data_IF_431465813859
#
_entry.id   IF_431465813859
#
_cell.length_a   1.000
_cell.length_b   1.000
_cell.length_c   1.000
_cell.angle_alpha   90.00
_cell.angle_beta   90.00
_cell.angle_gamma   90.00
#
_symmetry.space_group_name_H-M   'P 1'
#
loop_
_entity.id
_entity.type
_entity.pdbx_description
1 polymer ?
#
# COMPACT_ATOMS: atom_id res chain seq x y z
N UNK A 1 -27.95 20.07 9.73
CA UNK A 1 -26.71 19.16 10.39
C UNK A 1 -25.67 20.20 10.15
N UNK A 2 -24.94 20.55 10.65
CA UNK A 2 -23.55 21.34 11.12
C UNK A 2 -22.37 21.12 9.89
N UNK A 3 -22.61 21.56 8.91
CA UNK A 3 -21.88 21.29 7.41
C UNK A 3 -20.41 21.53 7.42
N UNK A 4 -20.22 21.69 9.05
CA UNK A 4 -18.38 21.24 9.18
C UNK A 4 -17.83 21.95 10.91
N UNK A 5 -17.36 21.71 11.40
CA UNK A 5 -16.64 22.11 12.79
C UNK A 5 -15.52 22.78 12.63
N UNK A 6 -15.20 23.82 12.96
CA UNK A 6 -13.74 24.81 13.21
C UNK A 6 -13.06 24.49 14.13
N UNK A 7 -11.72 23.86 13.68
CA UNK A 7 -10.71 23.53 14.59
C UNK A 7 -9.57 24.43 14.40
N UNK A 8 -8.84 25.11 15.61
CA UNK A 8 -7.79 25.79 15.63
C UNK A 8 -6.31 24.82 15.46
N UNK A 9 -5.21 24.62 14.61
CA UNK A 9 -4.65 23.76 14.83
C UNK A 9 -3.48 24.33 14.42
N UNK A 10 -2.10 24.17 15.01
CA UNK A 10 -1.02 24.76 15.21
C UNK A 10 -0.16 23.62 14.18
N UNK A 11 0.33 24.69 13.09
CA UNK A 11 1.31 24.26 12.37
C UNK A 11 2.50 25.11 11.89
N UNK A 12 3.71 24.28 11.55
CA UNK A 12 4.92 24.88 11.64
C UNK A 12 4.83 26.22 9.96
N UNK A 13 6.09 27.06 10.16
CA UNK A 13 6.27 27.65 8.97
C UNK A 13 6.20 27.63 7.55
N UNK A 14 7.31 26.52 7.71
CA UNK A 14 7.03 25.80 5.92
C UNK A 14 5.90 25.23 5.90
N UNK A 15 5.21 24.35 6.39
CA UNK A 15 3.93 23.83 5.98
C UNK A 15 3.07 24.73 5.95
N UNK A 16 2.85 25.85 6.65
CA UNK A 16 1.43 27.10 6.31
C UNK A 16 2.19 27.79 5.08
N UNK A 17 3.26 27.98 4.74
CA UNK A 17 3.90 28.22 3.10
C UNK A 17 3.45 27.80 2.36
N UNK A 18 3.93 26.00 2.34
CA UNK A 18 3.41 25.28 1.29
C UNK A 18 2.11 25.34 1.01
N UNK A 19 0.85 25.60 1.67
CA UNK A 19 -0.26 25.68 1.89
C UNK A 19 -0.77 26.65 1.22
N UNK A 20 -0.01 27.66 1.92
CA UNK A 20 -0.22 29.16 1.01
C UNK A 20 -0.10 29.13 -0.61
N UNK A 21 1.26 29.02 -0.79
CA UNK A 21 1.60 28.59 -2.07
C UNK A 21 1.06 27.73 -2.88
N UNK A 22 0.19 26.69 -2.38
CA UNK A 22 -0.53 25.78 -3.56
C UNK A 22 -1.90 26.35 -3.88
N UNK A 23 -2.63 27.22 -2.84
CA UNK A 23 -4.04 28.46 -2.81
C UNK A 23 -3.16 29.30 -4.00
N UNK A 24 -1.97 30.27 -4.09
CA UNK A 24 -1.61 31.45 -4.78
C UNK A 24 -1.45 30.54 -6.10
N UNK A 25 -1.06 29.39 -6.26
CA UNK A 25 -1.25 28.85 -7.66
C UNK A 25 -2.32 28.29 -8.35
N UNK A 26 -2.94 28.74 -7.45
CA UNK A 26 -4.79 28.28 -7.48
C UNK A 26 -4.79 26.89 -7.84
N UNK A 27 -4.12 26.02 -7.29
CA UNK A 27 -4.71 24.26 -6.85
C UNK A 27 -5.64 24.52 -6.20
N UNK A 28 -6.18 25.23 -5.09
CA UNK A 28 -7.22 24.97 -3.65
C UNK A 28 -7.89 26.44 -4.22
N UNK A 29 -9.07 26.39 -3.65
CA UNK A 29 -9.26 27.95 -3.72
C UNK A 29 -9.31 28.73 -2.45
N UNK A 30 -9.24 27.40 -1.12
CA UNK A 30 -8.31 28.13 0.17
C UNK A 30 -7.53 26.74 1.04
N UNK A 31 -7.58 27.84 1.82
CA UNK A 31 -6.23 26.78 2.94
C UNK A 31 -7.38 25.94 4.07
N UNK A 32 -8.53 25.95 3.83
CA UNK A 32 -9.31 25.05 4.42
C UNK A 32 -9.87 23.71 3.84
N UNK A 33 -9.45 24.26 1.93
CA UNK A 33 -10.06 22.96 1.33
C UNK A 33 -8.76 22.58 0.54
N UNK A 34 -7.53 23.08 0.60
CA UNK A 34 -5.93 22.30 1.06
C UNK A 34 -5.91 21.23 2.22
N UNK A 35 -6.74 21.48 3.70
CA UNK A 35 -6.60 20.43 4.52
C UNK A 35 -7.25 19.55 4.77
N UNK A 36 -8.51 19.98 4.20
CA UNK A 36 -9.58 18.87 4.00
C UNK A 36 -8.97 17.48 3.05
N UNK A 37 -8.57 18.22 2.12
CA UNK A 37 -7.90 17.21 1.01
C UNK A 37 -6.77 16.64 1.51
N UNK A 38 -5.91 17.60 1.99
CA UNK A 38 -4.78 16.69 2.70
C UNK A 38 -5.11 15.42 4.14
N UNK A 39 -6.40 15.62 5.00
CA UNK A 39 -7.18 15.11 5.33
C UNK A 39 -7.13 13.60 4.71
N UNK A 40 -8.08 13.63 3.66
CA UNK A 40 -8.77 12.79 2.78
C UNK A 40 -7.53 11.65 2.68
N UNK A 41 -6.17 12.30 2.23
CA UNK A 41 -5.76 11.36 1.18
C UNK A 41 -4.41 11.03 2.92
N UNK A 42 -4.44 11.43 3.81
CA UNK A 42 -3.73 10.77 4.75
C UNK A 42 -5.44 9.17 5.33
N UNK A 43 -6.14 10.09 5.42
CA UNK A 43 -7.35 9.19 5.83
C UNK A 43 -6.84 7.66 4.70
N UNK A 44 -6.86 7.68 3.03
CA UNK A 44 -6.73 6.73 2.57
C UNK A 44 -5.71 5.87 2.72
N UNK A 45 -4.21 6.44 3.08
CA UNK A 45 -2.83 6.21 3.21
C UNK A 45 -3.39 4.78 4.25
N UNK A 46 -3.93 5.39 5.45
CA UNK A 46 -4.31 4.56 6.58
C UNK A 46 -5.05 3.71 6.65
N UNK A 47 -5.58 3.19 5.77
CA UNK A 47 -6.70 2.35 5.34
C UNK A 47 -6.17 0.93 4.21
N UNK A 48 -5.30 1.84 3.21
CA UNK A 48 -4.13 1.01 2.61
C UNK A 48 -3.04 0.20 3.26
N UNK A 49 -2.30 1.18 4.49
CA UNK A 49 -1.79 0.60 5.34
C UNK A 49 -1.83 -0.57 5.89
N UNK A 50 -3.26 -0.30 6.38
CA UNK A 50 -3.78 -1.11 7.66
C UNK A 50 -4.41 -2.41 6.40
N UNK A 51 -4.55 -2.39 5.67
CA UNK A 51 -5.12 -3.52 4.59
C UNK A 51 -4.07 -4.09 4.34
N UNK A 52 -2.38 -3.51 4.02
CA UNK A 52 -1.50 -4.05 3.59
C UNK A 52 -0.97 -5.14 4.77
N UNK A 53 -1.07 -4.76 5.79
CA UNK A 53 -0.52 -5.27 7.42
C UNK A 53 -1.68 -6.27 7.37
N UNK A 54 -2.74 -5.93 7.41
CA UNK A 54 -3.69 -7.45 7.59
C UNK A 54 -3.37 -8.57 6.60
N UNK A 55 -3.12 -8.34 5.31
CA UNK A 55 -3.29 -9.27 4.29
C UNK A 55 -1.22 -9.79 4.88
N UNK A 56 -0.34 -9.67 5.42
CA UNK A 56 1.12 -9.79 5.87
C UNK A 56 0.77 -10.85 6.76
N UNK A 57 -0.20 -10.44 7.89
CA UNK A 57 -0.31 -10.71 8.94
C UNK A 57 -0.97 -12.11 8.47
N UNK A 58 -2.04 -12.40 7.94
CA UNK A 58 -2.73 -13.20 7.32
C UNK A 58 -1.77 -14.64 6.24
N UNK A 59 -0.88 -14.03 5.94
CA UNK A 59 0.44 -14.82 5.41
C UNK A 59 0.88 -15.71 6.45
N UNK A 60 1.35 -15.00 7.07
CA UNK A 60 2.31 -15.63 7.90
C UNK A 60 1.52 -16.00 9.30
N UNK A 61 0.05 -15.82 9.36
CA UNK A 61 -0.93 -16.91 10.34
C UNK A 61 -1.18 -18.17 9.47
N UNK A 62 -1.61 -17.86 7.74
CA UNK A 62 -1.49 -19.34 7.61
C UNK A 62 0.23 -20.45 7.27
N UNK A 63 1.27 -19.18 6.76
CA UNK A 63 2.26 -20.01 7.18
C UNK A 63 2.70 -21.05 8.59
N UNK A 64 1.87 -20.24 9.74
CA UNK A 64 2.06 -21.08 11.30
C UNK A 64 2.06 -22.20 11.35
N UNK A 65 0.41 -21.64 10.53
CA UNK A 65 -0.46 -23.31 10.58
C UNK A 65 -0.47 -24.00 9.47
N UNK A 66 0.33 -24.05 8.71
CA UNK A 66 0.43 -24.77 7.55
C UNK A 66 1.27 -26.23 8.01
N UNK A 67 0.45 -27.36 8.13
CA UNK A 67 0.80 -29.01 8.32
C UNK A 67 2.10 -29.73 7.81
N UNK A 68 2.72 -29.52 7.11
CA UNK A 68 3.74 -29.40 6.09
C UNK A 68 4.53 -29.55 6.80
N UNK A 69 5.54 -30.57 6.93
CA UNK A 69 6.98 -30.88 7.44
C UNK A 69 7.75 -29.59 6.81
N UNK A 70 8.84 -29.09 7.62
CA UNK A 70 9.90 -28.51 7.11
C UNK A 70 10.59 -29.07 5.97
N UNK A 71 11.33 -28.27 4.91
CA UNK A 71 11.67 -28.44 3.19
C UNK A 71 13.53 -28.41 3.40
N UNK A 72 13.95 -29.27 3.46
CA UNK A 72 15.43 -28.87 3.31
C UNK A 72 15.50 -28.13 1.59
N UNK A 73 16.87 -27.47 2.21
CA UNK A 73 17.10 -26.41 0.79
C UNK A 73 17.33 -27.47 -0.98
N UNK A 74 18.45 -28.41 -0.60
CA UNK A 74 18.06 -29.32 -1.90
C UNK A 74 16.68 -29.70 -2.36
N UNK A 75 16.23 -30.40 -1.69
CA UNK A 75 14.38 -30.45 -1.77
C UNK A 75 13.82 -29.49 -2.80
N UNK A 76 13.96 -27.60 -2.28
CA UNK A 76 13.33 -27.11 -2.57
C UNK A 76 13.57 -26.73 -4.02
N UNK A 77 15.51 -26.55 -4.16
CA UNK A 77 16.29 -26.00 -5.08
C UNK A 77 15.72 -27.36 -6.43
N UNK A 78 15.59 -28.81 -6.17
CA UNK A 78 15.51 -29.87 -7.26
C UNK A 78 13.77 -29.49 -7.57
N UNK A 79 12.84 -29.15 -6.59
CA UNK A 79 11.56 -28.84 -7.26
C UNK A 79 11.16 -27.51 -7.78
N UNK A 80 11.95 -26.37 -7.57
CA UNK A 80 12.03 -25.43 -8.76
C UNK A 80 12.71 -25.32 -9.78
N UNK A 81 13.61 -26.05 -10.01
CA UNK A 81 14.26 -26.62 -11.09
C UNK A 81 13.25 -26.98 -12.45
N UNK A 82 12.71 -28.25 -11.33
CA UNK A 82 11.59 -28.63 -12.52
C UNK A 82 10.62 -28.17 -12.93
N UNK A 83 9.93 -27.27 -11.98
CA UNK A 83 9.00 -26.02 -12.32
C UNK A 83 9.26 -25.38 -13.31
N UNK A 84 10.84 -24.80 -13.20
CA UNK A 84 11.33 -24.18 -14.55
C UNK A 84 10.77 -25.12 -16.13
N UNK A 85 11.95 -26.12 -15.69
CA UNK A 85 11.64 -26.67 -17.08
C UNK A 85 10.27 -27.17 -17.87
N UNK A 86 9.53 -27.54 -17.03
CA UNK A 86 7.83 -27.31 -17.10
C UNK A 86 7.32 -26.37 -17.69
N UNK A 87 7.43 -25.25 -17.04
CA UNK A 87 7.06 -24.18 -17.68
C UNK A 87 8.11 -23.44 -18.81
N UNK A 88 9.53 -23.75 -19.02
CA UNK A 88 9.97 -23.57 -20.21
C UNK A 88 9.30 -24.69 -21.74
N UNK A 89 8.73 -26.12 -20.97
CA UNK A 89 8.40 -27.24 -21.66
C UNK A 89 6.89 -26.77 -22.77
N UNK A 90 6.01 -26.19 -21.77
CA UNK A 90 4.98 -25.74 -22.01
C UNK A 90 4.67 -24.02 -22.64
N UNK A 91 5.69 -23.07 -22.81
CA UNK A 91 5.89 -22.46 -23.80
C UNK A 91 6.45 -22.45 -24.85
N UNK A 92 7.52 -23.60 -25.17
CA UNK A 92 8.00 -24.11 -26.52
C UNK A 92 6.52 -24.57 -27.13
N UNK A 93 5.84 -25.74 -26.54
CA UNK A 93 5.19 -26.29 -27.01
C UNK A 93 3.70 -25.97 -27.21
N UNK A 94 3.68 -24.00 -26.82
CA UNK A 94 2.47 -23.49 -27.13
C UNK A 94 2.26 -23.10 -28.62
N UNK A 95 0.94 -23.12 -29.19
CA UNK A 95 0.74 -22.89 -30.97
C UNK A 95 0.64 -21.33 -31.19
N UNK A 96 1.39 -21.00 -31.95
CA UNK A 96 1.69 -19.19 -32.47
C UNK A 96 0.56 -18.20 -32.43
#
# INVERSE_FOLDING_TARGET
MPSAEKISVTMTPDMLRAIRDSVEAGEYASTSEAMRDAVRIWQRQRLEDAERLAAIRARVRRSLHDPRSDLEDEDVEARLQALFADTAKARRDAPA
#
